data_IF_153309197586
#
_entry.id   IF_153309197586
#
_cell.length_a   1.000
_cell.length_b   1.000
_cell.length_c   1.000
_cell.angle_alpha   90.00
_cell.angle_beta   90.00
_cell.angle_gamma   90.00
#
_symmetry.space_group_name_H-M   'P 1'
#
loop_
_entity.id
_entity.type
_entity.pdbx_description
1 polymer ?
#
# COMPACT_ATOMS: atom_id res chain seq x y z
N UNK A 1 6.76 21.72 10.58
CA UNK A 1 7.75 21.42 9.92
C UNK A 1 6.99 19.97 9.50
N UNK A 2 6.50 19.99 8.36
CA UNK A 2 5.94 18.51 7.63
C UNK A 2 6.91 18.12 7.29
N UNK A 3 7.72 17.31 7.37
CA UNK A 3 8.25 16.06 6.88
C UNK A 3 7.57 15.14 5.74
N UNK A 4 8.07 15.22 4.54
CA UNK A 4 7.90 14.18 3.39
C UNK A 4 8.07 12.96 3.76
N UNK A 5 6.77 12.13 4.07
CA UNK A 5 7.12 10.82 4.80
C UNK A 5 7.13 10.27 3.59
N UNK A 6 8.02 9.61 2.84
CA UNK A 6 8.47 8.51 2.11
C UNK A 6 7.69 7.28 2.37
N UNK A 7 6.68 7.03 1.01
CA UNK A 7 5.98 5.86 0.68
C UNK A 7 7.07 4.58 1.06
N UNK A 8 6.32 4.20 2.01
CA UNK A 8 6.93 2.88 3.44
C UNK A 8 6.56 1.62 2.57
N UNK A 9 7.45 0.51 2.57
CA UNK A 9 7.08 -0.75 2.63
C UNK A 9 7.91 -1.12 3.86
N UNK A 10 6.69 -2.16 4.42
CA UNK A 10 6.89 -3.39 5.23
C UNK A 10 6.59 -4.43 5.37
N UNK A 11 7.01 -5.43 6.14
CA UNK A 11 5.91 -6.73 6.19
C UNK A 11 6.11 -7.29 7.71
N UNK A 12 4.44 -7.76 8.45
CA UNK A 12 3.71 -7.25 9.12
C UNK A 12 3.14 -8.65 9.38
N UNK A 13 2.65 -8.53 10.47
CA UNK A 13 1.06 -9.66 10.94
C UNK A 13 0.08 -8.85 10.59
N UNK A 14 -0.93 -9.82 9.92
CA UNK A 14 -2.57 -8.80 10.21
C UNK A 14 -3.05 -9.99 9.58
N UNK A 15 -4.50 -10.10 10.77
CA UNK A 15 -5.76 -11.04 10.87
C UNK A 15 -6.60 -10.59 9.93
N UNK A 16 -6.89 -10.72 8.74
CA UNK A 16 -8.03 -11.10 7.97
C UNK A 16 -9.81 -11.09 9.28
N UNK A 17 -10.37 -10.05 9.03
CA UNK A 17 -11.71 -10.45 9.59
C UNK A 17 -12.24 -12.24 9.41
N UNK A 18 -12.31 -12.94 10.74
CA UNK A 18 -12.40 -14.03 10.59
C UNK A 18 -11.55 -15.12 10.28
N UNK A 19 -10.07 -14.29 9.98
CA UNK A 19 -9.19 -15.42 9.12
C UNK A 19 -8.25 -15.60 10.53
N UNK A 20 -7.21 -16.20 10.32
CA UNK A 20 -6.10 -16.18 11.46
C UNK A 20 -5.14 -15.03 10.95
N UNK A 21 -4.13 -14.93 12.21
CA UNK A 21 -3.20 -13.81 12.00
C UNK A 21 -1.86 -14.70 10.97
N UNK A 22 -1.49 -13.77 10.04
CA UNK A 22 -0.59 -14.08 8.89
C UNK A 22 0.49 -12.71 8.64
N UNK A 23 1.60 -13.21 7.81
CA UNK A 23 2.38 -11.69 7.64
C UNK A 23 2.02 -11.71 6.08
N UNK A 24 2.22 -10.13 5.86
CA UNK A 24 1.81 -9.56 4.93
C UNK A 24 2.72 -8.61 4.46
N UNK A 25 2.87 -8.37 3.15
CA UNK A 25 3.67 -6.96 2.64
C UNK A 25 2.47 -6.01 2.57
N UNK A 26 3.29 -4.42 3.53
CA UNK A 26 2.47 -3.52 3.56
C UNK A 26 2.91 -2.43 2.78
N UNK A 27 2.04 -1.66 2.06
CA UNK A 27 2.67 -0.43 1.61
C UNK A 27 1.97 0.86 1.81
N UNK A 28 2.10 1.72 2.80
CA UNK A 28 1.76 3.11 3.37
C UNK A 28 2.25 3.95 2.58
N UNK A 29 1.57 5.01 2.11
CA UNK A 29 1.69 6.44 1.36
C UNK A 29 1.38 7.73 2.31
N UNK A 30 1.52 9.27 2.59
CA UNK A 30 1.10 9.75 2.53
C UNK A 30 0.65 10.64 1.42
N UNK A 31 -0.79 10.81 1.70
CA UNK A 31 -1.44 12.28 0.33
C UNK A 31 -2.10 13.34 1.08
N UNK A 32 -1.75 14.50 0.02
CA UNK A 32 -3.08 15.51 1.03
C UNK A 32 -4.65 15.70 0.55
N UNK A 33 -4.93 16.28 1.86
CA UNK A 33 -6.63 15.90 1.63
C UNK A 33 -7.19 17.57 0.73
N UNK A 34 -6.32 18.37 0.61
CA UNK A 34 -6.57 19.58 -0.17
C UNK A 34 -6.44 19.04 -2.14
N UNK A 35 -5.29 18.20 -2.55
CA UNK A 35 -5.55 17.88 -3.69
C UNK A 35 -6.67 17.03 -3.99
N UNK A 36 -7.62 17.19 -4.17
CA UNK A 36 -8.69 16.20 -4.55
C UNK A 36 -9.08 15.89 -5.92
N UNK A 37 -7.87 16.37 -6.44
CA UNK A 37 -8.00 16.30 -8.32
C UNK A 37 -6.35 15.22 -8.89
N UNK A 38 -6.05 14.57 -7.27
CA UNK A 38 -5.02 13.87 -7.58
C UNK A 38 -4.53 12.61 -7.48
N UNK A 39 -5.31 11.45 -8.81
CA UNK A 39 -5.29 10.21 -8.17
C UNK A 39 -4.07 9.21 -8.29
N UNK A 40 -4.18 8.65 -6.51
CA UNK A 40 -3.00 7.96 -6.48
C UNK A 40 -3.17 6.57 -6.48
N UNK A 41 -2.50 5.66 -7.61
CA UNK A 41 -2.85 4.39 -7.69
C UNK A 41 -1.53 3.32 -7.03
N UNK A 42 -2.16 2.72 -6.59
CA UNK A 42 -1.44 1.74 -5.85
C UNK A 42 -1.42 0.43 -6.54
N UNK A 43 -0.02 -0.08 -7.58
CA UNK A 43 -0.35 -1.29 -8.52
C UNK A 43 0.69 -2.07 -7.88
N UNK A 44 1.23 -3.46 -8.20
CA UNK A 44 2.44 -4.40 -7.81
C UNK A 44 2.54 -5.18 -9.02
N UNK A 45 3.52 -5.72 -9.19
CA UNK A 45 4.22 -6.72 -10.12
C UNK A 45 5.06 -7.48 -9.51
N UNK A 46 5.00 -9.04 -10.31
CA UNK A 46 5.88 -9.90 -10.06
C UNK A 46 7.48 -9.20 -10.83
N UNK A 47 7.13 -8.58 -11.62
CA UNK A 47 8.17 -8.31 -12.81
C UNK A 47 8.62 -6.33 -12.66
N UNK A 48 9.70 -6.16 -13.15
CA UNK A 48 10.10 -5.05 -13.06
C UNK A 48 9.77 -4.36 -14.32
N UNK A 49 9.55 -4.92 -15.50
CA UNK A 49 9.82 -4.82 -16.97
C UNK A 49 8.17 -4.74 -17.86
N UNK A 50 7.45 -5.18 -16.80
CA UNK A 50 5.39 -5.56 -17.69
C UNK A 50 4.89 -5.95 -16.37
N UNK A 51 3.38 -5.69 -16.25
CA UNK A 51 2.39 -5.99 -15.95
C UNK A 51 2.20 -5.62 -14.76
N UNK A 52 1.80 -4.56 -14.30
CA UNK A 52 1.41 -3.76 -13.16
C UNK A 52 -0.48 -3.98 -12.73
N UNK A 53 -0.62 -4.54 -12.00
CA UNK A 53 -2.34 -4.89 -11.22
C UNK A 53 -2.18 -4.16 -10.47
N UNK A 54 -3.31 -3.27 -10.31
CA UNK A 54 -4.21 -3.07 -8.63
C UNK A 54 -4.98 -4.14 -7.59
N UNK A 55 -5.17 -5.34 -8.23
CA UNK A 55 -6.21 -6.55 -7.77
C UNK A 55 -4.95 -7.11 -6.63
N UNK A 56 -3.81 -7.29 -6.87
CA UNK A 56 -3.06 -7.74 -5.52
C UNK A 56 -2.93 -6.61 -4.56
N UNK A 57 -3.22 -6.01 -4.74
CA UNK A 57 -3.45 -4.52 -3.09
C UNK A 57 -4.35 -4.70 -3.08
N UNK A 58 -4.86 -4.72 -1.30
CA UNK A 58 -5.79 -4.82 -0.60
C UNK A 58 -6.08 -3.72 0.15
N UNK A 59 -6.78 -2.71 0.03
CA UNK A 59 -6.88 -1.10 1.03
C UNK A 59 -7.54 -1.87 2.18
N UNK A 60 -6.21 -1.49 3.24
CA UNK A 60 -6.74 -1.56 4.49
C UNK A 60 -7.12 -0.56 5.29
N UNK A 61 -6.49 1.02 5.29
CA UNK A 61 -7.06 1.64 6.12
C UNK A 61 -6.39 2.95 5.62
N UNK A 62 -7.49 4.02 5.46
CA UNK A 62 -6.52 5.77 5.84
C UNK A 62 -6.78 6.79 7.24
N UNK A 63 -5.64 6.73 7.81
CA UNK A 63 -6.08 7.71 9.19
C UNK A 63 -5.44 8.98 8.29
N UNK A 64 -6.32 9.76 8.97
CA UNK A 64 -6.56 11.20 8.68
C UNK A 64 -5.51 11.86 9.03
N UNK A 65 -4.70 12.68 9.25
CA UNK A 65 -4.04 13.81 10.34
C UNK A 65 -4.20 15.29 10.73
N UNK A 66 -4.54 15.65 11.81
CA UNK A 66 -5.09 17.49 11.73
C UNK A 66 -3.79 17.65 10.93
N UNK A 67 -3.26 17.61 10.17
CA UNK A 67 -2.34 19.00 9.28
C UNK A 67 -3.18 18.90 7.99
N UNK A 68 -4.40 17.94 7.15
CA UNK A 68 -4.58 18.19 6.36
C UNK A 68 -4.23 16.91 5.39
N UNK A 69 -3.38 15.73 5.53
CA UNK A 69 -3.52 14.87 4.97
C UNK A 69 -3.78 13.73 5.60
N UNK A 70 -3.56 12.65 4.81
CA UNK A 70 -3.82 11.22 5.01
C UNK A 70 -2.90 10.12 4.99
N UNK A 71 -2.89 8.78 6.14
CA UNK A 71 -1.55 7.95 5.63
C UNK A 71 -2.74 7.07 5.19
N UNK A 72 -2.28 6.68 3.87
CA UNK A 72 -2.89 5.62 3.08
C UNK A 72 -2.63 4.10 3.55
N UNK A 73 -3.29 3.12 3.74
CA UNK A 73 -2.33 1.83 3.71
C UNK A 73 -3.00 0.57 3.18
N UNK A 74 -2.62 0.15 2.36
CA UNK A 74 -2.56 -1.16 1.13
C UNK A 74 -1.40 -2.28 1.92
N UNK A 75 -2.14 -3.61 1.85
CA UNK A 75 -1.39 -5.11 1.90
C UNK A 75 -1.43 -6.01 0.47
N UNK A 76 -0.61 -6.84 0.56
CA UNK A 76 -0.97 -7.61 -0.46
C UNK A 76 -1.92 -8.37 -0.27
N UNK A 77 -2.68 -8.85 -1.49
CA UNK A 77 -3.51 -9.45 -0.98
C UNK A 77 -3.24 -10.94 -0.67
N UNK A 78 -2.57 -11.94 -0.65
CA UNK A 78 -1.83 -13.28 -0.32
C UNK A 78 -0.79 -12.86 0.93
N UNK A 79 -0.51 -14.01 1.86
CA UNK A 79 0.42 -13.58 2.72
C UNK A 79 1.89 -13.73 2.27
N UNK A 80 2.62 -13.53 2.67
CA UNK A 80 4.18 -12.86 2.43
C UNK A 80 5.23 -14.47 1.88
N UNK A 81 4.29 -15.62 3.10
CA UNK A 81 4.73 -17.10 2.16
C UNK A 81 4.15 -17.65 1.42
N UNK A 82 3.39 -16.73 0.59
CA UNK A 82 2.46 -17.20 -0.72
C UNK A 82 3.33 -16.37 -1.52
N UNK A 83 3.95 -15.43 -1.58
CA UNK A 83 4.24 -14.22 -2.63
C UNK A 83 5.63 -14.82 -3.42
N UNK A 84 5.67 -14.37 -4.51
CA UNK A 84 6.83 -14.96 -5.27
C UNK A 84 7.77 -14.61 -4.91
N UNK A 85 9.01 -14.95 -5.24
CA UNK A 85 10.63 -14.68 -4.79
C UNK A 85 10.72 -12.82 -5.25
N UNK A 86 10.25 -12.62 -6.40
CA UNK A 86 10.10 -11.22 -6.79
C UNK A 86 8.50 -10.73 -6.84
N UNK A 87 8.41 -9.20 -6.04
CA UNK A 87 7.12 -8.76 -5.70
C UNK A 87 7.59 -7.31 -5.40
N UNK A 88 7.42 -6.39 -6.41
CA UNK A 88 7.35 -5.07 -6.38
C UNK A 88 5.67 -4.60 -6.51
N UNK A 89 5.87 -3.10 -5.83
CA UNK A 89 4.76 -2.32 -5.66
C UNK A 89 5.45 -0.56 -5.87
N UNK A 90 4.56 0.31 -6.37
CA UNK A 90 4.51 1.35 -6.98
C UNK A 90 2.98 1.96 -6.49
N UNK A 91 3.45 3.78 -6.38
CA UNK A 91 2.63 4.43 -6.67
C UNK A 91 2.82 5.21 -8.03
N UNK A 92 1.64 4.87 -8.42
CA UNK A 92 1.79 5.77 -9.62
C UNK A 92 0.48 7.24 -9.49
N UNK A 93 1.20 8.00 -9.89
CA UNK A 93 0.10 9.34 -10.02
C UNK A 93 -0.31 9.62 -11.57
N UNK A 94 -1.63 10.26 -11.34
CA UNK A 94 -2.92 10.07 -12.14
C UNK A 94 -3.28 11.58 -12.42
#
# INVERSE_FOLDING_TARGET
MGGRTLPQFTVGPFTPEGGTEETYAFFTFRRSLAMARVDYIAESSVTLTGDWSTAELVYVNTLRQPDGTAIVTYRSAVPASQMPAKWFARLRVR
#
